data_IF_289967780394
#
_entry.id   IF_289967780394
#
_cell.length_a   1.000
_cell.length_b   1.000
_cell.length_c   1.000
_cell.angle_alpha   90.00
_cell.angle_beta   90.00
_cell.angle_gamma   90.00
#
_symmetry.space_group_name_H-M   'P 1'
#
loop_
_entity.id
_entity.type
_entity.pdbx_description
1 polymer ?
#
# COMPACT_ATOMS: atom_id res chain seq x y z
N UNK A 1 24.26 -32.04 -70.53
CA UNK A 1 24.40 -32.95 -71.70
C UNK A 1 22.48 -32.09 -72.59
N UNK A 2 22.91 -31.35 -73.36
CA UNK A 2 21.71 -30.83 -74.06
C UNK A 2 21.46 -32.03 -74.99
N UNK A 3 19.90 -32.00 -74.79
CA UNK A 3 19.34 -32.50 -76.14
C UNK A 3 17.57 -32.48 -76.12
N UNK A 4 17.11 -31.26 -77.40
CA UNK A 4 16.21 -31.25 -78.02
C UNK A 4 14.92 -32.86 -78.19
N UNK A 5 14.24 -32.74 -79.02
CA UNK A 5 13.01 -32.00 -79.49
C UNK A 5 11.55 -32.13 -79.27
N UNK A 6 10.51 -31.57 -79.88
CA UNK A 6 9.20 -31.97 -81.16
C UNK A 6 7.64 -31.73 -80.33
N UNK A 7 7.19 -31.23 -80.32
CA UNK A 7 6.03 -30.79 -81.49
C UNK A 7 5.21 -31.92 -81.91
N UNK A 8 3.98 -31.50 -81.92
CA UNK A 8 2.98 -32.05 -82.79
C UNK A 8 2.20 -30.81 -82.77
N UNK A 9 1.48 -30.60 -84.47
CA UNK A 9 0.21 -30.10 -84.67
C UNK A 9 -0.86 -30.93 -84.47
N UNK A 10 -2.05 -29.80 -83.86
CA UNK A 10 -3.42 -30.37 -84.68
C UNK A 10 -4.45 -30.39 -84.16
N UNK A 11 -5.39 -29.49 -84.77
CA UNK A 11 -6.87 -29.63 -85.41
C UNK A 11 -7.80 -29.13 -84.39
N UNK A 12 -8.63 -28.15 -84.67
CA UNK A 12 -9.96 -27.60 -84.39
C UNK A 12 -11.53 -28.66 -83.44
N UNK A 13 -12.00 -27.64 -83.07
CA UNK A 13 -13.26 -27.36 -83.35
C UNK A 13 -14.14 -26.65 -82.14
N UNK A 14 -14.48 -25.73 -82.17
CA UNK A 14 -15.73 -25.15 -82.52
C UNK A 14 -16.55 -25.17 -81.09
N UNK A 15 -17.47 -24.64 -80.73
CA UNK A 15 -18.70 -24.26 -80.09
C UNK A 15 -19.59 -24.13 -78.73
N UNK A 16 -20.39 -22.86 -78.39
CA UNK A 16 -21.21 -22.86 -76.92
C UNK A 16 -20.51 -22.17 -75.90
N UNK A 17 -21.37 -20.94 -75.83
CA UNK A 17 -21.18 -20.08 -75.05
C UNK A 17 -22.08 -20.92 -73.61
N UNK A 18 -22.25 -20.58 -72.44
CA UNK A 18 -23.05 -20.95 -71.22
C UNK A 18 -23.03 -20.04 -69.94
N UNK A 19 -23.85 -19.01 -69.78
CA UNK A 19 -23.65 -18.11 -68.36
C UNK A 19 -24.00 -18.68 -67.17
N UNK A 20 -22.96 -19.13 -66.38
CA UNK A 20 -23.23 -20.01 -65.25
C UNK A 20 -22.29 -18.83 -64.07
N UNK A 21 -23.70 -18.11 -63.16
CA UNK A 21 -23.18 -17.40 -62.31
C UNK A 21 -22.99 -17.85 -61.46
N UNK A 22 -21.08 -16.75 -60.60
CA UNK A 22 -20.76 -17.50 -59.57
C UNK A 22 -21.18 -16.61 -58.49
N UNK A 23 -21.64 -17.17 -57.27
CA UNK A 23 -22.34 -16.86 -56.15
C UNK A 23 -20.96 -15.97 -55.25
N UNK A 24 -20.95 -14.80 -55.08
CA UNK A 24 -20.18 -14.13 -54.22
C UNK A 24 -20.04 -14.74 -52.97
N UNK A 25 -18.83 -15.78 -52.70
CA UNK A 25 -18.34 -16.67 -51.47
C UNK A 25 -18.05 -15.34 -50.45
N UNK A 26 -19.10 -15.16 -49.22
CA UNK A 26 -18.68 -14.56 -48.59
C UNK A 26 -17.86 -14.91 -47.89
N UNK A 27 -16.40 -14.97 -47.35
CA UNK A 27 -15.98 -15.54 -46.51
C UNK A 27 -15.65 -14.39 -45.07
N UNK A 28 -16.89 -15.20 -44.21
CA UNK A 28 -16.05 -14.33 -42.70
C UNK A 28 -15.35 -14.79 -42.48
N UNK A 29 -14.51 -13.79 -42.02
CA UNK A 29 -13.44 -14.04 -41.39
C UNK A 29 -13.64 -14.09 -40.09
N UNK A 30 -13.24 -15.05 -39.15
CA UNK A 30 -13.19 -15.41 -37.85
C UNK A 30 -12.86 -14.10 -37.46
N UNK A 31 -13.80 -13.78 -36.17
CA UNK A 31 -13.08 -12.62 -35.28
C UNK A 31 -12.45 -13.21 -34.29
N UNK A 32 -10.90 -12.89 -34.35
CA UNK A 32 -10.52 -13.39 -33.39
C UNK A 32 -11.19 -12.28 -32.27
N UNK A 33 -11.68 -12.56 -31.17
CA UNK A 33 -12.14 -11.91 -29.77
C UNK A 33 -11.05 -11.68 -29.33
N UNK A 34 -10.02 -10.58 -28.88
CA UNK A 34 -9.56 -10.67 -27.94
C UNK A 34 -10.06 -10.76 -26.85
N UNK A 35 -9.55 -11.86 -25.95
CA UNK A 35 -9.80 -11.76 -24.52
C UNK A 35 -9.09 -10.96 -23.88
N UNK A 36 -9.77 -9.77 -23.28
CA UNK A 36 -8.97 -8.87 -22.84
C UNK A 36 -9.38 -9.64 -21.20
N UNK A 37 -8.35 -10.34 -20.41
CA UNK A 37 -8.49 -11.07 -19.46
C UNK A 37 -8.89 -10.11 -18.19
N UNK A 38 -9.94 -11.13 -17.30
CA UNK A 38 -10.23 -10.23 -16.15
C UNK A 38 -8.91 -8.71 -14.93
N UNK A 39 -9.72 -8.04 -15.20
CA UNK A 39 -9.22 -6.64 -14.47
C UNK A 39 -9.84 -6.14 -13.50
N UNK A 40 -8.63 -5.71 -12.17
CA UNK A 40 -9.46 -4.85 -10.95
C UNK A 40 -9.70 -3.31 -11.28
N UNK A 41 -10.45 -2.43 -12.00
CA UNK A 41 -10.45 -1.34 -11.89
C UNK A 41 -10.72 -0.14 -10.16
N UNK A 42 -9.42 -0.05 -10.00
CA UNK A 42 -9.62 0.97 -8.47
C UNK A 42 -9.70 2.09 -9.15
N UNK A 43 -11.14 2.74 -8.12
CA UNK A 43 -10.98 4.01 -8.53
C UNK A 43 -9.80 4.87 -7.85
N UNK A 44 -9.36 4.81 -6.78
CA UNK A 44 -8.33 5.30 -6.02
C UNK A 44 -7.08 3.76 -5.44
N UNK A 45 -5.95 4.45 -5.67
CA UNK A 45 -5.10 3.77 -5.45
C UNK A 45 -4.10 3.93 -4.40
N UNK A 46 -4.23 5.22 -4.35
CA UNK A 46 -3.57 5.83 -2.84
C UNK A 46 -4.24 6.94 -2.00
N UNK A 47 -4.46 6.54 -0.39
CA UNK A 47 -5.04 7.11 0.16
C UNK A 47 -4.26 7.76 1.26
N UNK A 48 -4.79 8.91 1.22
CA UNK A 48 -3.96 9.43 2.75
C UNK A 48 -4.47 9.99 3.55
N UNK A 49 -4.56 10.14 4.31
CA UNK A 49 -4.98 9.45 6.27
C UNK A 49 -4.72 11.11 6.56
N UNK A 50 -3.84 11.77 6.00
CA UNK A 50 -3.59 12.98 6.50
C UNK A 50 -2.32 12.73 7.98
N UNK A 51 -2.80 13.44 8.99
CA UNK A 51 -2.31 13.85 10.31
C UNK A 51 -3.11 12.58 11.09
N UNK A 52 -2.51 11.88 11.16
CA UNK A 52 -3.13 10.64 12.62
C UNK A 52 -2.22 10.49 13.62
N UNK A 53 -2.57 10.02 14.99
CA UNK A 53 -2.43 9.92 16.15
C UNK A 53 -1.71 8.50 16.37
N UNK A 54 -0.62 8.55 16.98
CA UNK A 54 0.43 7.17 17.60
C UNK A 54 -0.61 6.65 18.58
N UNK A 55 -0.57 5.03 18.63
CA UNK A 55 -1.24 4.36 19.39
C UNK A 55 -3.04 4.39 18.72
N UNK A 56 -3.57 4.54 18.38
CA UNK A 56 -4.36 4.65 17.39
C UNK A 56 -4.77 3.66 16.15
N UNK A 57 -5.26 2.70 16.15
CA UNK A 57 -6.08 1.71 14.78
C UNK A 57 -6.98 2.44 14.40
N UNK A 58 -6.83 2.87 12.60
CA UNK A 58 -7.68 3.00 11.78
C UNK A 58 -8.20 2.38 11.07
N UNK A 59 -9.18 1.41 10.93
CA UNK A 59 -10.15 0.40 10.40
C UNK A 59 -11.10 1.53 9.25
N UNK A 60 -11.45 0.47 8.17
CA UNK A 60 -12.29 0.91 7.75
C UNK A 60 -11.61 1.36 6.04
N UNK A 61 -10.33 1.86 6.03
CA UNK A 61 -9.71 2.39 5.09
C UNK A 61 -10.07 1.77 3.45
N UNK A 62 -10.72 2.21 2.46
CA UNK A 62 -11.23 2.10 1.54
C UNK A 62 -10.80 1.95 0.28
N UNK A 63 -10.69 0.94 -0.78
CA UNK A 63 -10.02 0.93 -1.96
C UNK A 63 -11.54 0.40 -2.71
N UNK A 64 -12.05 1.15 -3.18
CA UNK A 64 -13.20 0.99 -4.04
C UNK A 64 -12.72 0.40 -5.63
N UNK A 65 -13.61 -1.39 -5.93
CA UNK A 65 -13.11 -1.21 -7.18
C UNK A 65 -14.36 -1.70 -8.04
N UNK A 66 -14.06 -2.27 -9.32
CA UNK A 66 -14.75 -2.93 -10.10
C UNK A 66 -13.97 -4.05 -11.12
N UNK A 67 -14.59 -5.11 -11.21
CA UNK A 67 -13.91 -6.62 -12.01
C UNK A 67 -14.59 -6.05 -13.46
N UNK A 68 -13.14 -5.85 -14.19
CA UNK A 68 -13.75 -5.38 -16.27
C UNK A 68 -12.95 -6.40 -17.01
N UNK A 69 -13.61 -6.74 -17.88
CA UNK A 69 -13.05 -7.65 -19.27
C UNK A 69 -14.24 -8.78 -19.16
N UNK A 70 -13.66 -9.67 -19.72
CA UNK A 70 -14.49 -10.77 -20.12
C UNK A 70 -14.54 -11.99 -19.17
N UNK A 71 -13.30 -11.84 -18.64
CA UNK A 71 -12.46 -13.02 -17.58
C UNK A 71 -12.97 -12.90 -16.58
N UNK A 72 -13.02 -13.93 -15.34
CA UNK A 72 -12.70 -13.51 -13.88
C UNK A 72 -11.53 -13.27 -13.17
N UNK A 73 -11.33 -12.33 -11.64
CA UNK A 73 -10.26 -12.45 -11.50
C UNK A 73 -10.46 -13.05 -9.96
N UNK A 74 -9.14 -13.96 -9.49
CA UNK A 74 -9.04 -13.78 -8.47
C UNK A 74 -7.96 -13.20 -7.37
N UNK A 75 -8.39 -13.14 -6.20
CA UNK A 75 -6.93 -12.87 -5.36
C UNK A 75 -6.58 -13.63 -4.49
N UNK A 76 -5.83 -14.23 -4.38
CA UNK A 76 -4.89 -15.49 -3.43
C UNK A 76 -4.03 -14.67 -2.21
N UNK A 77 -3.83 -14.08 -2.10
CA UNK A 77 -2.70 -13.34 -1.70
C UNK A 77 -2.83 -12.08 -1.20
N UNK A 78 -2.56 -11.62 0.11
CA UNK A 78 -2.46 -9.66 0.43
C UNK A 78 -0.91 -9.69 1.25
N UNK A 79 -0.37 -9.18 0.45
CA UNK A 79 0.87 -8.73 1.30
C UNK A 79 1.14 -7.16 1.35
N UNK A 80 1.12 -7.10 3.56
CA UNK A 80 0.78 -5.95 3.91
C UNK A 80 2.26 -5.89 4.30
N UNK A 81 2.74 -4.71 4.01
CA UNK A 81 3.88 -3.68 4.45
C UNK A 81 4.11 -3.52 5.92
N UNK A 82 4.64 -3.09 6.45
CA UNK A 82 4.42 -2.46 7.74
C UNK A 82 3.77 -1.44 8.24
N UNK A 83 2.56 -1.62 8.85
CA UNK A 83 2.22 -0.64 9.40
C UNK A 83 0.71 -0.99 8.92
N UNK A 84 0.23 -1.47 7.77
CA UNK A 84 -1.01 -2.30 8.00
C UNK A 84 -1.03 -3.55 8.57
N UNK A 85 -2.11 -4.00 9.20
CA UNK A 85 -2.27 -5.03 9.98
C UNK A 85 -3.52 -5.78 9.62
N UNK A 86 -4.19 -5.44 8.66
CA UNK A 86 -5.12 -6.11 8.00
C UNK A 86 -6.15 -5.78 6.19
N UNK A 87 -6.18 -6.72 5.51
CA UNK A 87 -7.01 -6.27 4.78
C UNK A 87 -8.08 -7.30 4.10
N UNK A 88 -9.33 -6.77 3.72
CA UNK A 88 -10.14 -7.91 3.34
C UNK A 88 -10.92 -7.16 2.01
N UNK A 89 -11.47 -8.13 0.98
CA UNK A 89 -12.39 -7.80 0.16
C UNK A 89 -14.09 -7.64 0.92
N UNK A 90 -14.68 -6.68 0.76
CA UNK A 90 -16.05 -6.71 0.98
C UNK A 90 -16.84 -6.54 -0.45
N UNK A 91 -17.82 -7.20 -0.51
CA UNK A 91 -18.92 -7.62 -1.59
C UNK A 91 -20.48 -7.28 -1.31
N UNK A 92 -20.87 -6.06 -1.45
CA UNK A 92 -21.83 -6.08 -0.29
C UNK A 92 -22.19 -5.90 0.69
N UNK A 93 -20.89 -5.28 1.31
CA UNK A 93 -20.57 -5.56 2.88
C UNK A 93 -20.30 -6.29 3.65
N UNK A 94 -19.94 -7.31 2.88
CA UNK A 94 -19.47 -8.99 2.89
C UNK A 94 -18.10 -9.20 3.12
N UNK A 95 -17.22 -9.74 3.82
CA UNK A 95 -16.12 -10.07 3.38
C UNK A 95 -16.08 -11.55 2.36
N UNK A 96 -15.85 -11.10 1.32
CA UNK A 96 -15.67 -12.37 0.26
C UNK A 96 -14.42 -13.15 1.05
N UNK A 97 -14.52 -14.26 0.36
CA UNK A 97 -13.63 -15.43 0.88
C UNK A 97 -12.49 -15.07 0.07
N UNK A 98 -10.96 -15.40 0.50
CA UNK A 98 -9.72 -15.34 -0.58
C UNK A 98 -9.58 -16.64 -1.53
N UNK A 99 -9.46 -16.50 -2.49
CA UNK A 99 -9.07 -17.42 -3.42
C UNK A 99 -10.74 -17.89 -4.60
N UNK A 100 -11.93 -17.10 -3.94
CA UNK A 100 -13.12 -17.17 -4.52
C UNK A 100 -12.82 -15.88 -6.17
N UNK A 101 -13.74 -16.62 -7.31
CA UNK A 101 -13.61 -15.84 -8.07
C UNK A 101 -14.54 -14.59 -8.09
N UNK A 102 -13.95 -13.04 -8.26
CA UNK A 102 -14.40 -12.05 -8.98
C UNK A 102 -15.14 -12.03 -10.06
N UNK A 103 -16.69 -12.26 -10.34
CA UNK A 103 -17.03 -12.12 -12.20
C UNK A 103 -17.01 -11.04 -12.27
N UNK A 104 -16.83 -10.71 -13.94
CA UNK A 104 -16.85 -9.42 -14.93
C UNK A 104 -18.22 -8.41 -13.88
N UNK A 105 -17.84 -7.19 -14.00
CA UNK A 105 -19.44 -6.38 -13.33
C UNK A 105 -19.53 -6.44 -11.79
N UNK A 106 -18.80 -6.87 -11.21
CA UNK A 106 -18.83 -6.96 -9.73
C UNK A 106 -17.71 -5.95 -9.14
N UNK A 107 -18.83 -5.43 -8.05
CA UNK A 107 -17.94 -3.87 -7.36
C UNK A 107 -17.98 -4.47 -6.20
N UNK A 108 -16.64 -4.06 -5.28
CA UNK A 108 -16.30 -4.45 -3.86
C UNK A 108 -15.28 -2.94 -3.65
N UNK A 109 -15.15 -3.12 -2.27
CA UNK A 109 -14.37 -2.47 -1.63
C UNK A 109 -12.89 -3.32 -1.16
N UNK A 110 -11.60 -2.89 -1.05
CA UNK A 110 -11.05 -3.67 -0.42
C UNK A 110 -10.53 -2.48 0.92
N UNK A 111 -10.78 -3.67 2.21
CA UNK A 111 -10.96 -2.82 3.46
C UNK A 111 -9.78 -2.95 4.01
N UNK A 112 -9.21 -1.88 4.75
CA UNK A 112 -7.59 -2.38 5.67
C UNK A 112 -7.38 -1.51 7.04
N UNK A 113 -6.82 -1.92 7.31
CA UNK A 113 -6.83 -1.50 9.00
C UNK A 113 -5.43 -0.98 8.80
N UNK A 114 -4.88 0.39 9.85
CA UNK A 114 -3.84 1.00 9.91
C UNK A 114 -3.59 0.87 11.39
N UNK A 115 -2.09 0.09 11.54
CA UNK A 115 -2.29 0.52 13.02
C UNK A 115 -0.91 1.20 13.36
N UNK A 116 -1.10 2.89 13.61
CA UNK A 116 -0.43 3.94 13.95
C UNK A 116 1.04 3.75 15.47
N UNK A 117 0.43 2.39 15.90
CA UNK A 117 1.04 2.31 17.92
C UNK A 117 2.70 2.74 17.56
N UNK A 118 3.27 1.74 16.72
CA UNK A 118 4.54 1.72 16.29
C UNK A 118 5.20 2.44 15.57
N UNK A 119 4.73 3.63 14.94
CA UNK A 119 4.94 4.58 13.91
C UNK A 119 5.66 6.52 14.65
N UNK A 120 5.92 6.59 14.12
CA UNK A 120 6.35 8.18 14.24
C UNK A 120 6.66 9.05 12.73
N UNK A 121 5.75 10.10 13.09
CA UNK A 121 6.77 11.18 11.48
C UNK A 121 6.00 10.06 10.17
N UNK A 122 6.34 10.78 9.24
CA UNK A 122 5.74 10.28 7.82
C UNK A 122 5.59 8.65 7.26
N UNK A 123 4.54 8.06 7.41
CA UNK A 123 4.89 6.97 6.89
C UNK A 123 3.69 6.32 5.79
N UNK A 124 4.25 5.78 4.60
CA UNK A 124 3.90 5.01 3.77
C UNK A 124 3.70 3.15 3.65
N UNK A 125 3.03 2.85 3.73
CA UNK A 125 2.31 1.32 3.57
C UNK A 125 1.60 0.91 3.16
N UNK A 126 2.20 0.02 2.26
CA UNK A 126 1.29 -0.51 1.05
C UNK A 126 0.35 -2.26 1.25
N UNK A 127 -0.36 -2.14 0.69
CA UNK A 127 -0.72 -3.74 -0.01
C UNK A 127 -1.25 -4.16 -1.09
N UNK A 128 -0.43 -5.32 -1.57
CA UNK A 128 -0.07 -5.89 -2.60
C UNK A 128 -0.81 -7.08 -2.68
N UNK A 129 -1.65 -7.13 -3.88
CA UNK A 129 -2.66 -7.66 -4.25
C UNK A 129 -2.12 -8.89 -5.16
N UNK A 130 -2.47 -10.13 -5.12
CA UNK A 130 -1.48 -11.22 -5.95
C UNK A 130 -2.74 -12.31 -6.78
N UNK A 131 -2.49 -12.89 -7.73
CA UNK A 131 -3.73 -13.97 -8.00
C UNK A 131 -3.81 -13.67 -9.43
N UNK A 132 -4.91 -14.39 -10.17
CA UNK A 132 -4.85 -14.35 -11.30
C UNK A 132 -6.10 -13.32 -12.16
N UNK A 133 -5.29 -12.79 -12.85
CA UNK A 133 -6.17 -11.21 -13.65
C UNK A 133 -4.98 -10.57 -14.22
N UNK A 134 -5.18 -10.13 -15.51
CA UNK A 134 -4.44 -9.54 -16.29
C UNK A 134 -3.47 -8.00 -15.58
N UNK A 135 -4.10 -7.43 -14.75
CA UNK A 135 -3.50 -6.08 -14.09
C UNK A 135 -2.92 -6.97 -12.26
N UNK A 136 -2.82 -8.18 -12.38
CA UNK A 136 -2.07 -8.79 -11.39
C UNK A 136 -0.34 -8.84 -11.52
N UNK A 137 0.20 -8.47 -10.08
CA UNK A 137 -0.04 -7.72 -8.54
C UNK A 137 -0.43 -6.73 -9.22
N UNK A 138 -1.43 -5.95 -8.08
CA UNK A 138 -2.12 -4.78 -8.13
C UNK A 138 -1.52 -4.41 -6.84
N UNK A 139 -0.93 -3.15 -5.99
CA UNK A 139 -0.27 -2.52 -5.35
C UNK A 139 -1.27 -1.12 -4.75
N UNK A 140 -1.92 -1.41 -3.62
CA UNK A 140 -2.66 -0.19 -2.90
C UNK A 140 -1.67 0.58 -1.84
N UNK A 141 -1.43 1.79 -1.96
CA UNK A 141 -0.56 2.48 -1.05
C UNK A 141 -1.63 3.48 -0.12
N UNK A 142 -1.10 3.95 0.64
CA UNK A 142 -1.48 4.01 2.53
C UNK A 142 -0.59 5.16 3.05
N UNK A 143 -0.80 6.44 2.90
CA UNK A 143 0.16 7.55 3.12
C UNK A 143 0.11 8.34 4.41
N UNK A 144 0.42 8.16 5.81
CA UNK A 144 -0.15 9.17 6.88
C UNK A 144 1.37 9.99 7.33
N UNK A 145 0.92 11.18 8.64
CA UNK A 145 1.98 11.29 9.29
C UNK A 145 1.77 10.81 10.70
N UNK A 146 2.44 10.00 11.61
CA UNK A 146 2.18 10.07 12.80
C UNK A 146 2.49 10.48 13.64
N UNK A 147 1.64 11.64 14.45
CA UNK A 147 1.60 12.50 15.39
C UNK A 147 2.13 11.53 16.79
N UNK A 148 2.83 11.36 17.44
CA UNK A 148 3.32 10.67 18.75
C UNK A 148 2.86 11.46 20.10
N UNK A 149 1.99 10.70 20.81
CA UNK A 149 1.81 11.44 22.26
C UNK A 149 2.48 12.10 22.65
N UNK A 150 3.59 11.31 22.60
CA UNK A 150 4.70 12.43 23.46
C UNK A 150 6.12 12.06 22.82
N UNK A 151 6.32 13.67 22.52
CA UNK A 151 7.62 14.23 21.67
C UNK A 151 8.80 14.46 23.14
N UNK A 152 10.32 13.87 23.29
CA UNK A 152 11.52 13.95 24.08
C UNK A 152 12.44 15.05 23.09
N UNK A 153 12.62 16.02 23.89
CA UNK A 153 14.14 16.88 23.01
C UNK A 153 15.09 17.02 24.18
N UNK A 154 16.52 16.99 24.22
CA UNK A 154 16.60 16.02 23.29
C UNK A 154 16.45 14.51 23.07
N UNK A 155 16.65 13.64 22.21
CA UNK A 155 15.89 12.18 22.27
C UNK A 155 17.00 11.11 23.05
N UNK A 156 18.46 12.32 22.59
CA UNK A 156 19.47 11.56 23.59
C UNK A 156 20.16 12.54 24.38
N UNK A 157 20.31 12.65 25.58
CA UNK A 157 21.30 13.14 26.86
C UNK A 157 22.69 12.66 26.50
N UNK A 158 23.25 13.67 25.88
CA UNK A 158 24.65 13.44 25.93
C UNK A 158 25.66 14.09 27.17
N UNK A 159 26.08 13.49 28.00
CA UNK A 159 26.84 13.99 28.84
C UNK A 159 28.25 13.89 28.87
N UNK A 160 28.75 13.73 27.74
CA UNK A 160 30.38 13.80 27.14
C UNK A 160 31.27 12.50 28.34
N UNK A 161 32.49 13.11 28.83
CA UNK A 161 33.59 12.68 29.96
C UNK A 161 32.98 13.15 31.02
N UNK A 162 32.34 12.08 31.50
CA UNK A 162 32.64 11.86 32.93
C UNK A 162 33.00 11.14 33.93
N UNK A 163 34.05 12.38 34.66
CA UNK A 163 35.22 12.02 35.40
C UNK A 163 34.98 11.54 36.86
N UNK A 164 35.21 9.74 36.71
CA UNK A 164 34.89 9.53 38.02
C UNK A 164 35.85 9.55 39.65
N UNK A 165 34.99 9.77 40.41
CA UNK A 165 35.67 9.72 42.11
C UNK A 165 35.64 11.05 42.58
N UNK A 166 36.72 11.82 43.31
CA UNK A 166 36.26 12.52 44.05
C UNK A 166 36.25 13.86 43.51
N UNK A 167 37.11 13.77 42.18
CA UNK A 167 36.99 15.13 41.31
C UNK A 167 36.48 16.14 40.81
N UNK A 168 34.78 16.08 41.07
CA UNK A 168 33.36 16.53 40.53
C UNK A 168 33.15 17.58 41.83
N UNK A 169 33.06 18.94 41.77
CA UNK A 169 32.56 19.65 42.07
C UNK A 169 31.25 19.79 42.25
N UNK A 170 30.43 19.44 41.01
CA UNK A 170 28.93 19.33 40.47
C UNK A 170 28.80 17.65 39.72
N UNK A 171 27.69 17.69 39.82
CA UNK A 171 27.06 16.31 39.02
C UNK A 171 27.02 16.77 37.73
N UNK A 172 27.29 16.44 36.76
CA UNK A 172 26.36 17.21 35.30
C UNK A 172 25.15 16.70 35.34
N UNK A 173 24.74 18.00 35.30
CA UNK A 173 22.59 17.81 34.53
C UNK A 173 23.06 18.27 33.01
N UNK A 174 22.07 17.08 32.62
CA UNK A 174 20.84 17.83 31.19
C UNK A 174 19.83 17.74 31.43
N UNK A 175 19.11 18.82 30.44
CA UNK A 175 17.65 19.31 30.63
C UNK A 175 17.35 18.58 29.60
N UNK A 176 16.11 18.12 29.56
CA UNK A 176 14.90 17.33 28.52
C UNK A 176 13.62 18.54 29.05
N UNK A 177 13.06 17.99 27.87
CA UNK A 177 11.87 18.65 27.33
C UNK A 177 10.91 17.47 27.05
N UNK A 178 9.67 17.47 27.90
CA UNK A 178 8.63 16.25 27.10
C UNK A 178 7.36 16.89 27.04
N UNK A 179 7.12 17.16 25.62
CA UNK A 179 5.69 17.77 24.75
C UNK A 179 4.66 16.49 24.54
N UNK A 180 3.35 16.46 25.69
CA UNK A 180 2.77 15.59 25.49
C UNK A 180 1.37 16.40 24.28
N UNK A 181 0.95 15.68 23.43
CA UNK A 181 -0.28 15.84 22.90
C UNK A 181 -1.53 16.77 23.77
N UNK A 182 -1.52 16.48 25.13
CA UNK A 182 -2.49 16.95 26.19
C UNK A 182 -1.80 17.06 27.87
N UNK A 183 -2.48 17.38 28.50
CA UNK A 183 -1.81 17.68 30.15
C UNK A 183 -1.91 16.12 30.03
N UNK A 184 -0.32 16.16 31.07
CA UNK A 184 0.49 14.86 31.13
C UNK A 184 1.04 14.80 32.64
N UNK A 185 1.04 13.64 33.00
CA UNK A 185 2.42 13.15 34.54
C UNK A 185 2.80 11.82 33.79
N UNK A 186 4.20 11.42 34.09
CA UNK A 186 5.09 11.02 34.48
C UNK A 186 5.09 9.92 35.84
N UNK A 187 4.08 9.02 35.21
CA UNK A 187 4.07 7.74 36.75
C UNK A 187 5.51 7.19 36.94
N UNK A 188 5.74 6.43 36.24
CA UNK A 188 7.64 6.07 36.52
C UNK A 188 8.72 6.59 35.18
N UNK A 189 9.38 6.15 35.31
CA UNK A 189 10.73 5.94 34.72
C UNK A 189 11.35 4.61 34.30
N UNK A 190 11.03 4.21 33.68
CA UNK A 190 11.49 2.52 33.02
C UNK A 190 13.06 2.49 32.66
N UNK A 191 13.74 1.52 32.98
CA UNK A 191 15.22 1.11 32.73
C UNK A 191 16.07 2.29 32.95
N UNK A 192 16.21 3.34 34.10
CA UNK A 192 16.79 4.29 34.64
C UNK A 192 17.94 3.42 35.00
N UNK A 193 19.09 4.18 34.40
CA UNK A 193 20.48 2.94 35.12
C UNK A 193 20.92 3.48 36.51
N UNK A 194 21.65 2.99 36.98
CA UNK A 194 22.10 3.21 38.43
C UNK A 194 22.47 4.19 38.58
N UNK A 195 22.55 4.90 39.83
CA UNK A 195 23.21 6.72 39.72
C UNK A 195 22.43 7.55 39.02
N UNK A 196 21.46 7.68 38.07
CA UNK A 196 21.01 8.60 37.57
C UNK A 196 19.94 8.74 38.08
N UNK A 197 19.50 10.06 38.29
CA UNK A 197 18.59 10.40 38.30
C UNK A 197 17.35 11.41 37.61
N UNK A 198 16.09 11.65 37.34
CA UNK A 198 15.30 12.37 36.58
C UNK A 198 14.07 12.99 37.20
N UNK A 199 14.73 14.31 37.64
CA UNK A 199 13.64 15.50 38.39
C UNK A 199 12.79 16.16 37.52
N UNK A 200 11.39 16.46 37.65
CA UNK A 200 10.86 17.59 37.31
C UNK A 200 10.98 18.88 37.50
N UNK A 201 11.17 19.92 36.84
CA UNK A 201 11.35 21.07 37.08
C UNK A 201 11.03 22.31 36.75
N UNK A 202 10.46 23.61 37.17
CA UNK A 202 9.45 24.33 36.59
C UNK A 202 8.28 23.90 36.74
N UNK A 203 7.05 25.12 36.07
CA UNK A 203 6.06 24.93 35.73
C UNK A 203 5.62 23.87 34.68
N UNK A 204 4.18 23.07 34.53
CA UNK A 204 3.93 22.65 32.98
C UNK A 204 3.75 24.32 32.36
N UNK A 205 3.98 24.14 30.87
CA UNK A 205 4.09 25.12 30.17
C UNK A 205 2.61 24.52 28.97
N UNK A 206 1.73 25.33 29.35
CA UNK A 206 0.49 24.59 28.24
C UNK A 206 0.78 25.35 27.05
N UNK A 207 0.27 24.83 25.92
CA UNK A 207 0.18 25.50 24.54
C UNK A 207 -1.16 25.65 23.82
N UNK A 208 -1.34 27.34 23.18
CA UNK A 208 -2.66 26.96 22.47
C UNK A 208 -3.04 25.93 21.56
N UNK A 209 -2.45 25.35 21.23
CA UNK A 209 -3.09 23.50 20.54
C UNK A 209 -3.68 22.53 21.69
N UNK A 210 -3.51 23.37 23.32
CA UNK A 210 -3.68 22.14 24.15
C UNK A 210 -2.95 21.17 24.52
N UNK A 211 -1.54 20.78 23.89
CA UNK A 211 -0.26 20.49 24.08
C UNK A 211 -0.03 21.11 25.25
N UNK A 212 1.15 19.94 25.92
CA UNK A 212 1.83 20.57 27.48
C UNK A 212 2.93 19.89 27.20
N UNK A 213 4.03 20.88 27.60
CA UNK A 213 5.79 20.58 27.86
C UNK A 213 6.00 20.90 29.35
N UNK A 214 6.66 19.67 29.38
CA UNK A 214 7.42 19.83 30.87
C UNK A 214 8.70 19.10 30.54
N UNK A 215 9.45 19.79 31.79
CA UNK A 215 11.14 20.12 31.88
C UNK A 215 11.26 18.64 32.89
N UNK A 216 12.23 18.19 32.22
CA UNK A 216 13.16 17.48 33.64
C UNK A 216 14.68 17.49 33.62
N UNK A 217 15.24 17.24 34.27
CA UNK A 217 16.89 17.47 34.70
C UNK A 217 17.16 15.73 35.18
N UNK A 218 18.33 15.62 34.11
CA UNK A 218 18.77 13.93 33.94
C UNK A 218 20.17 14.26 35.02
N UNK A 219 20.17 13.98 36.16
CA UNK A 219 21.74 13.76 36.61
C UNK A 219 22.05 12.29 36.85
#
# INVERSE_FOLDING_TARGET
>A
MRFFPSLFLGFACVFFQSCGGGDPQIASAPVEVEDQGGTLVFSVLDQNLGDVYQDTLYENIEFPFEVKGDSPVTITVYDLSCGCTEANILIDGKVWPRGDALVPGMKGVISATFDAARYKGMKTSSITLRGEGADLPVQLTLNAFVKPHFEMQPTQAQFGEILVGRLRKEDPVKEIQVAGSGPFEIIRWRRLPKGVAIEAFGDPEDRPDGAQIRRFRVK
#
